data_IF_720431436731
#
_entry.id   IF_720431436731
#
_cell.length_a   1.000
_cell.length_b   1.000
_cell.length_c   1.000
_cell.angle_alpha   90.00
_cell.angle_beta   90.00
_cell.angle_gamma   90.00
#
_symmetry.space_group_name_H-M   'P 1'
#
loop_
_entity.id
_entity.type
_entity.pdbx_description
1 polymer ?
#
# COMPACT_ATOMS: atom_id res chain seq x y z
N UNK A 1 1.79 -5.78 -31.16
CA UNK A 1 1.83 -4.87 -29.73
C UNK A 1 1.28 -4.84 -28.74
N UNK A 2 2.52 -6.04 -28.28
CA UNK A 2 2.39 -6.41 -26.89
C UNK A 2 2.01 -5.92 -25.77
N UNK A 3 1.14 -5.19 -25.19
CA UNK A 3 0.89 -4.65 -23.34
C UNK A 3 1.48 -6.14 -23.13
N UNK A 4 2.40 -6.26 -22.22
CA UNK A 4 3.34 -6.68 -21.16
C UNK A 4 2.08 -6.23 -19.83
N UNK A 5 1.22 -6.49 -19.72
CA UNK A 5 0.15 -6.57 -18.60
C UNK A 5 1.27 -6.94 -17.28
N UNK A 6 1.85 -5.63 -16.51
CA UNK A 6 2.13 -6.03 -15.04
C UNK A 6 1.58 -6.99 -14.28
N UNK A 7 1.61 -8.10 -14.05
CA UNK A 7 0.96 -9.01 -12.98
C UNK A 7 0.70 -8.26 -11.62
N UNK A 8 -0.24 -7.86 -10.96
CA UNK A 8 -0.88 -7.17 -10.04
C UNK A 8 -1.01 -8.47 -9.05
N UNK A 9 0.24 -8.87 -8.77
CA UNK A 9 0.11 -9.64 -7.27
C UNK A 9 -0.35 -8.98 -6.32
N UNK A 10 -0.93 -8.60 -5.35
CA UNK A 10 -0.90 -7.63 -4.34
C UNK A 10 -2.26 -8.29 -2.93
N UNK A 11 -1.84 -8.72 -1.73
CA UNK A 11 -2.58 -9.89 -1.46
C UNK A 11 -3.12 -9.43 -0.36
N UNK A 12 -4.52 -9.27 0.04
CA UNK A 12 -5.41 -9.76 1.00
C UNK A 12 -5.33 -10.99 1.91
N UNK A 13 -5.39 -10.96 3.03
CA UNK A 13 -4.93 -11.95 3.41
C UNK A 13 -7.08 -12.27 4.06
N UNK A 14 -7.70 -13.55 3.24
CA UNK A 14 -8.81 -13.58 3.63
C UNK A 14 -9.23 -14.59 5.08
N UNK A 15 -7.82 -15.37 4.98
CA UNK A 15 -8.13 -16.09 6.23
C UNK A 15 -7.84 -15.09 7.52
N UNK A 16 -7.52 -13.97 7.59
CA UNK A 16 -7.32 -12.83 9.10
C UNK A 16 -8.87 -12.34 9.07
N UNK A 17 -9.58 -12.69 8.00
CA UNK A 17 -11.34 -11.98 7.95
C UNK A 17 -12.05 -13.00 9.10
N UNK A 18 -11.64 -14.53 9.01
CA UNK A 18 -12.46 -15.37 9.63
C UNK A 18 -12.21 -15.33 11.41
N UNK A 19 -10.97 -15.46 11.54
CA UNK A 19 -10.18 -15.84 13.37
C UNK A 19 -10.93 -14.94 14.32
N UNK A 20 -11.13 -13.67 14.31
CA UNK A 20 -11.57 -12.42 15.32
C UNK A 20 -12.55 -11.38 14.50
N UNK A 21 -13.30 -11.29 15.47
CA UNK A 21 -14.17 -10.07 15.52
C UNK A 21 -13.28 -8.85 15.66
N UNK A 22 -13.85 -8.11 14.86
CA UNK A 22 -12.89 -6.69 14.59
C UNK A 22 -12.56 -5.96 16.41
N UNK A 23 -11.49 -5.85 16.64
CA UNK A 23 -11.27 -5.22 17.76
C UNK A 23 -11.45 -3.99 17.43
N UNK A 24 -12.50 -3.48 18.02
CA UNK A 24 -12.77 -2.00 18.09
C UNK A 24 -11.74 -1.20 17.67
N UNK A 25 -11.97 -0.73 16.12
CA UNK A 25 -10.89 0.43 16.38
C UNK A 25 -10.78 1.39 17.34
N UNK A 26 -9.81 1.39 18.14
CA UNK A 26 -9.01 2.72 18.96
C UNK A 26 -10.03 3.46 18.76
N UNK A 27 -10.85 3.98 19.23
CA UNK A 27 -11.82 5.50 19.17
C UNK A 27 -10.92 6.60 18.67
N UNK A 28 -9.82 6.69 18.81
CA UNK A 28 -9.10 7.25 18.59
C UNK A 28 -7.19 6.68 18.19
N UNK A 29 -7.40 6.09 16.32
CA UNK A 29 -6.03 6.01 16.11
C UNK A 29 -5.24 7.41 16.68
N UNK A 30 -4.39 7.39 17.61
CA UNK A 30 -3.99 8.44 18.06
C UNK A 30 -3.49 9.34 17.22
N UNK A 31 -4.15 9.84 16.58
CA UNK A 31 -3.44 10.88 15.39
C UNK A 31 -2.29 11.75 15.89
N UNK A 32 -0.97 10.95 15.67
CA UNK A 32 0.28 11.78 16.01
C UNK A 32 -0.23 13.25 15.49
N UNK A 33 0.03 14.55 16.60
CA UNK A 33 0.53 16.04 15.89
C UNK A 33 1.06 15.98 14.91
N UNK A 34 0.88 16.83 14.14
CA UNK A 34 1.91 17.13 12.48
C UNK A 34 2.88 17.46 12.88
N UNK A 35 3.41 18.17 14.38
CA UNK A 35 4.59 18.33 15.25
C UNK A 35 4.99 16.63 15.41
N UNK A 36 4.20 15.91 15.95
CA UNK A 36 4.70 14.71 16.47
C UNK A 36 4.87 12.99 15.12
N UNK A 37 4.45 14.15 13.95
CA UNK A 37 5.14 13.41 12.64
C UNK A 37 5.88 13.45 11.93
N UNK A 38 6.53 14.96 12.55
CA UNK A 38 7.28 15.85 11.62
C UNK A 38 8.40 15.32 12.53
N UNK A 39 8.36 15.27 13.62
CA UNK A 39 9.29 14.55 14.51
C UNK A 39 10.16 13.09 14.49
N UNK A 40 9.54 12.58 13.55
CA UNK A 40 9.92 11.36 13.03
C UNK A 40 10.52 11.18 12.14
N UNK A 41 10.25 12.11 11.09
CA UNK A 41 11.45 12.44 9.94
C UNK A 41 12.86 12.83 10.59
N UNK A 42 13.56 11.89 9.67
CA UNK A 42 14.87 12.20 9.83
C UNK A 42 14.87 13.68 9.26
N UNK A 43 16.07 14.39 9.44
CA UNK A 43 16.16 15.86 9.22
C UNK A 43 16.28 15.68 7.54
N UNK A 44 17.29 14.99 7.26
CA UNK A 44 17.08 14.67 5.70
C UNK A 44 16.15 14.60 4.70
N UNK A 45 14.89 14.17 5.25
CA UNK A 45 14.44 13.92 4.30
C UNK A 45 13.56 15.29 4.13
N UNK A 46 13.07 15.74 5.56
CA UNK A 46 12.35 17.38 5.63
C UNK A 46 12.78 18.39 4.62
N UNK A 47 14.24 18.18 4.36
CA UNK A 47 15.46 19.02 3.36
C UNK A 47 15.12 18.50 1.97
N UNK A 48 14.12 17.66 1.74
CA UNK A 48 14.28 16.34 0.61
C UNK A 48 13.39 17.81 -0.81
N UNK A 49 13.45 18.41 -1.69
CA UNK A 49 12.60 19.14 -2.77
C UNK A 49 11.53 17.94 -3.29
N UNK A 50 10.63 18.75 -3.54
CA UNK A 50 9.67 18.22 -4.27
C UNK A 50 8.51 17.78 -3.63
N UNK A 51 7.69 16.72 -4.50
CA UNK A 51 6.86 15.98 -3.28
C UNK A 51 7.37 14.09 -3.08
N UNK A 52 6.85 13.59 -2.12
CA UNK A 52 7.24 12.53 -1.62
C UNK A 52 6.61 12.15 -0.47
N UNK A 53 5.97 10.51 -0.64
CA UNK A 53 5.31 9.77 0.45
C UNK A 53 6.45 9.23 1.38
N UNK A 54 5.92 9.07 2.60
CA UNK A 54 6.65 8.95 3.85
C UNK A 54 5.27 7.82 4.32
N UNK A 55 5.63 6.48 4.32
CA UNK A 55 4.63 5.45 4.91
C UNK A 55 5.73 5.09 6.64
N UNK A 56 4.85 5.36 7.22
CA UNK A 56 5.21 4.67 8.78
C UNK A 56 4.53 3.81 9.73
N UNK A 57 5.14 2.60 9.29
CA UNK A 57 4.26 1.20 9.61
C UNK A 57 3.73 1.51 11.05
N UNK A 58 4.69 1.55 12.09
CA UNK A 58 4.16 1.16 13.30
C UNK A 58 2.79 2.45 13.82
N UNK A 59 2.67 3.74 13.25
CA UNK A 59 1.67 4.30 12.82
C UNK A 59 0.53 3.86 11.93
N UNK A 60 0.94 3.22 10.88
CA UNK A 60 -0.40 3.24 10.06
C UNK A 60 -0.59 4.16 8.81
N UNK A 61 0.42 4.74 8.94
CA UNK A 61 0.00 6.26 8.46
C UNK A 61 0.69 6.45 7.60
N UNK A 62 0.18 6.95 5.90
CA UNK A 62 1.15 7.99 5.31
C UNK A 62 0.88 8.91 5.33
N UNK A 63 1.90 9.63 4.99
CA UNK A 63 1.91 11.09 4.86
C UNK A 63 2.43 11.38 3.25
N UNK A 64 1.85 12.65 2.52
CA UNK A 64 2.49 13.20 1.24
C UNK A 64 3.32 14.33 1.65
N UNK A 65 4.51 14.73 1.39
CA UNK A 65 5.03 15.92 1.74
C UNK A 65 5.19 16.46 0.65
N UNK A 66 5.55 17.98 0.49
CA UNK A 66 6.08 19.04 -0.21
C UNK A 66 7.08 19.55 0.29
N UNK A 67 8.19 19.84 -0.71
CA UNK A 67 8.76 20.36 -0.18
C UNK A 67 9.39 20.76 1.68
N UNK A 68 9.27 19.67 2.16
CA UNK A 68 9.16 18.89 3.43
C UNK A 68 7.87 19.82 4.56
N UNK A 69 6.48 19.97 4.15
CA UNK A 69 5.44 20.84 4.12
C UNK A 69 4.86 19.41 3.89
N UNK A 70 4.35 19.38 5.29
CA UNK A 70 2.77 18.38 5.39
C UNK A 70 1.68 18.48 4.53
N UNK A 71 1.54 18.22 3.44
CA UNK A 71 0.11 18.44 2.62
C UNK A 71 -0.65 17.51 2.82
N UNK A 72 -0.64 15.88 3.31
CA UNK A 72 -2.14 15.41 3.37
C UNK A 72 -1.02 14.13 4.13
N UNK A 73 -2.17 13.44 5.21
CA UNK A 73 -2.18 12.06 6.20
C UNK A 73 -3.44 11.25 5.70
N UNK A 74 -2.93 10.46 5.57
CA UNK A 74 -4.00 9.31 5.38
C UNK A 74 -3.87 8.14 6.24
N UNK A 75 -4.79 7.19 6.90
CA UNK A 75 -4.58 6.26 7.32
C UNK A 75 -4.25 4.94 6.30
N UNK A 76 -3.12 4.21 6.76
CA UNK A 76 -3.20 3.03 5.52
C UNK A 76 -3.29 1.68 6.55
N UNK A 77 -3.48 0.96 5.80
CA UNK A 77 -3.20 -1.08 6.09
C UNK A 77 -1.75 -0.75 5.63
N UNK A 78 -1.05 -2.44 6.55
CA UNK A 78 0.56 -2.78 5.95
C UNK A 78 0.59 -3.96 6.10
N UNK A 79 1.87 -4.77 6.05
CA UNK A 79 2.08 -5.98 6.07
C UNK A 79 1.80 -5.99 7.50
N UNK A 80 1.32 -7.92 7.51
CA UNK A 80 1.23 -8.44 8.76
C UNK A 80 2.19 -9.30 9.30
N UNK A 81 2.88 -9.73 10.49
CA UNK A 81 4.36 -10.43 10.97
C UNK A 81 4.38 -11.49 9.69
N UNK A 82 5.50 -11.15 9.43
CA UNK A 82 6.04 -12.15 8.34
C UNK A 82 5.88 -11.60 6.90
N UNK A 83 5.61 -10.83 6.76
CA UNK A 83 4.65 -10.22 5.26
C UNK A 83 4.95 -8.41 5.54
N UNK A 84 5.71 -8.12 6.46
CA UNK A 84 5.71 -6.53 6.54
C UNK A 84 5.82 -5.93 5.23
N UNK A 85 5.37 -4.68 5.13
CA UNK A 85 5.68 -3.54 3.62
C UNK A 85 7.46 -3.47 4.00
N UNK A 86 7.95 -3.37 2.43
CA UNK A 86 9.90 -3.18 2.81
C UNK A 86 9.96 -2.09 2.74
N UNK A 87 10.42 -1.83 4.03
CA UNK A 87 11.33 -0.99 4.82
C UNK A 87 12.29 -0.02 3.54
N UNK A 88 12.47 0.99 3.86
CA UNK A 88 13.57 1.88 3.42
C UNK A 88 13.31 2.87 1.74
N UNK A 89 14.07 3.18 1.13
CA UNK A 89 13.70 4.15 0.18
C UNK A 89 13.72 3.10 -0.86
N UNK A 90 12.45 4.30 -1.98
CA UNK A 90 11.65 3.72 -2.95
C UNK A 90 11.21 4.55 -4.03
N UNK A 91 10.63 4.43 -4.76
CA UNK A 91 10.10 5.35 -5.74
C UNK A 91 9.02 4.99 -6.26
N UNK A 92 8.22 5.42 -7.09
CA UNK A 92 7.07 4.60 -8.03
C UNK A 92 7.03 4.43 -8.93
N UNK A 93 7.04 3.29 -8.94
CA UNK A 93 7.39 2.41 -10.09
C UNK A 93 5.94 2.55 -11.59
N UNK A 94 5.31 2.82 -10.83
CA UNK A 94 3.70 2.64 -11.58
C UNK A 94 2.73 3.23 -11.32
N UNK A 95 1.49 3.22 -12.31
CA UNK A 95 0.36 4.15 -11.64
C UNK A 95 -0.82 3.48 -12.74
N UNK A 96 -1.81 3.19 -12.13
CA UNK A 96 -2.67 2.15 -13.12
C UNK A 96 -3.95 2.63 -12.34
N UNK A 97 -5.04 3.51 -13.23
CA UNK A 97 -6.25 3.37 -13.01
C UNK A 97 -7.39 2.22 -13.15
N UNK A 98 -7.95 2.19 -12.16
CA UNK A 98 -9.34 1.05 -12.57
C UNK A 98 -8.30 -0.62 -12.70
N UNK A 99 -7.32 -0.60 -11.33
CA UNK A 99 -6.42 -1.70 -12.00
C UNK A 99 -7.00 -3.55 -11.88
N UNK A 100 -7.23 -4.04 -12.88
CA UNK A 100 -7.25 -5.67 -12.66
C UNK A 100 -6.39 -6.29 -12.06
N UNK A 101 -7.36 -7.03 -10.87
CA UNK A 101 -6.46 -7.79 -9.89
C UNK A 101 -6.39 -9.26 -10.54
N UNK A 102 -5.08 -9.83 -10.47
CA UNK A 102 -5.11 -11.11 -11.35
C UNK A 102 -4.74 -12.24 -10.09
N UNK A 103 -5.77 -13.28 -9.57
CA UNK A 103 -5.32 -14.15 -8.69
C UNK A 103 -4.10 -15.05 -8.66
N UNK A 104 -3.29 -15.11 -7.64
CA UNK A 104 -1.92 -15.80 -7.98
C UNK A 104 -2.16 -17.42 -8.12
N UNK A 105 -3.12 -17.99 -7.99
CA UNK A 105 -3.10 -19.45 -8.09
C UNK A 105 -3.69 -19.40 -9.42
N UNK A 106 -4.96 -19.60 -9.34
CA UNK A 106 -6.14 -19.79 -10.34
C UNK A 106 -5.62 -18.73 -11.86
N UNK A 107 -4.70 -17.52 -11.47
CA UNK A 107 -4.85 -16.92 -12.82
C UNK A 107 -6.08 -15.79 -13.38
N UNK A 108 -7.52 -16.09 -12.46
CA UNK A 108 -8.48 -15.28 -13.10
C UNK A 108 -8.20 -13.87 -12.63
N UNK A 109 -9.06 -13.35 -13.53
CA UNK A 109 -8.88 -11.88 -13.62
C UNK A 109 -9.99 -11.39 -12.97
N UNK A 110 -9.86 -10.43 -11.89
CA UNK A 110 -11.09 -9.58 -11.25
C UNK A 110 -11.10 -8.46 -11.99
N UNK A 111 -11.68 -8.00 -12.56
CA UNK A 111 -12.51 -6.81 -13.28
C UNK A 111 -12.32 -5.42 -12.11
N UNK A 112 -12.30 -4.71 -12.46
CA UNK A 112 -12.26 -3.43 -11.41
C UNK A 112 -13.80 -2.80 -11.23
N UNK A 113 -14.36 -3.58 -10.44
CA UNK A 113 -15.59 -3.74 -9.92
C UNK A 113 -15.40 -3.23 -8.28
N UNK A 114 -16.71 -3.38 -7.75
CA UNK A 114 -16.56 -3.12 -6.23
C UNK A 114 -15.76 -4.65 -5.37
N UNK A 115 -15.75 -5.30 -6.17
CA UNK A 115 -15.58 -6.61 -5.29
C UNK A 115 -13.46 -6.84 -5.71
N UNK A 116 -13.55 -5.86 -6.53
CA UNK A 116 -11.57 -6.05 -6.38
C UNK A 116 -10.66 -5.34 -5.30
N UNK A 117 -9.86 -6.25 -4.79
CA UNK A 117 -9.29 -5.99 -4.12
C UNK A 117 -8.62 -4.83 -3.84
N UNK A 118 -8.22 -4.00 -5.07
CA UNK A 118 -7.09 -3.15 -5.44
C UNK A 118 -8.13 -1.59 -5.33
N UNK A 119 -9.04 -1.64 -5.04
CA UNK A 119 -9.47 -0.91 -5.33
C UNK A 119 -9.72 0.06 -6.82
N UNK A 120 -9.57 1.52 -6.67
CA UNK A 120 -9.94 2.07 -8.38
C UNK A 120 -8.37 2.95 -8.62
N UNK A 121 -7.36 3.09 -8.05
CA UNK A 121 -6.25 2.81 -8.28
C UNK A 121 -5.14 2.13 -7.53
N UNK A 122 -3.74 1.99 -7.97
CA UNK A 122 -2.85 1.51 -7.92
C UNK A 122 -1.84 2.14 -8.16
N UNK A 123 -0.54 2.26 -7.77
CA UNK A 123 0.77 2.62 -7.11
C UNK A 123 1.25 1.87 -7.05
N UNK A 124 2.42 1.19 -7.28
CA UNK A 124 3.88 0.61 -7.56
C UNK A 124 4.79 1.11 -6.81
N UNK A 125 5.75 1.01 -6.00
CA UNK A 125 6.41 1.32 -5.24
C UNK A 125 7.83 0.30 -5.09
N UNK A 126 7.66 -0.98 -5.31
CA UNK A 126 8.71 -1.90 -4.63
C UNK A 126 8.58 -3.21 -5.87
N UNK A 127 9.54 -3.86 -5.71
CA UNK A 127 8.86 -5.05 -6.98
C UNK A 127 10.52 -6.46 -6.36
N UNK A 128 9.76 -7.47 -6.03
CA UNK A 128 10.50 -8.32 -5.27
C UNK A 128 10.45 -9.85 -6.50
N UNK A 129 11.78 -9.87 -7.26
CA UNK A 129 12.21 -10.88 -8.46
C UNK A 129 12.59 -11.86 -7.69
N UNK A 130 13.33 -12.01 -6.50
CA UNK A 130 14.19 -13.10 -5.80
C UNK A 130 13.08 -14.08 -5.43
N UNK A 131 11.90 -13.37 -4.50
CA UNK A 131 11.14 -14.28 -4.01
C UNK A 131 9.95 -13.95 -4.30
N UNK A 132 8.97 -13.98 -5.52
CA UNK A 132 8.09 -13.75 -6.06
C UNK A 132 6.45 -14.96 -5.69
N UNK A 133 6.12 -13.82 -4.19
CA UNK A 133 5.23 -14.38 -3.82
C UNK A 133 3.50 -14.21 -3.85
N UNK A 134 2.30 -14.76 -3.75
CA UNK A 134 1.18 -14.22 -3.74
C UNK A 134 0.26 -15.11 -2.98
N UNK A 135 -0.67 -14.24 -2.43
CA UNK A 135 -1.44 -14.80 -1.12
C UNK A 135 -2.82 -15.01 -2.14
N UNK A 136 -3.18 -16.79 -2.28
CA UNK A 136 -4.13 -17.22 -2.87
C UNK A 136 -5.67 -17.37 -2.45
N UNK A 137 -5.68 -16.56 -1.32
CA UNK A 137 -7.25 -16.91 0.08
C UNK A 137 -6.60 -17.90 1.09
N UNK A 138 -5.59 -18.84 0.64
CA UNK A 138 -5.67 -19.96 1.55
C UNK A 138 -3.90 -20.17 2.04
N UNK A 139 -3.09 -20.14 1.20
CA UNK A 139 -2.01 -19.98 1.36
C UNK A 139 -0.65 -19.03 0.60
N UNK A 140 0.41 -19.20 0.78
CA UNK A 140 1.59 -18.52 -0.26
C UNK A 140 1.33 -19.45 -1.25
N UNK A 141 1.53 -18.90 -2.46
CA UNK A 141 2.01 -19.82 -3.66
C UNK A 141 2.97 -18.99 -4.39
N UNK A 142 4.09 -19.37 -5.02
CA UNK A 142 4.75 -19.31 -5.84
C UNK A 142 3.93 -18.31 -7.23
N UNK A 143 4.38 -17.60 -7.46
CA UNK A 143 4.23 -16.83 -9.31
C UNK A 143 5.41 -16.77 -10.14
N UNK A 144 5.16 -16.74 -11.09
CA UNK A 144 5.96 -16.63 -12.43
C UNK A 144 5.76 -14.62 -12.71
N UNK A 145 7.16 -14.39 -12.69
CA UNK A 145 7.77 -13.28 -12.32
C UNK A 145 7.51 -12.61 -11.42
N UNK A 146 7.94 -11.59 -11.50
CA UNK A 146 8.03 -10.60 -9.77
C UNK A 146 6.41 -9.95 -9.65
N UNK A 147 6.82 -10.41 -7.98
CA UNK A 147 5.76 -9.64 -7.13
C UNK A 147 5.86 -8.30 -7.04
N UNK A 148 5.06 -7.43 -7.09
CA UNK A 148 5.03 -6.13 -6.28
C UNK A 148 3.99 -5.18 -5.16
N UNK A 149 4.47 -4.86 -4.89
CA UNK A 149 4.22 -4.06 -3.54
C UNK A 149 3.69 -2.20 -3.75
N UNK A 150 2.84 -2.28 -3.60
CA UNK A 150 2.09 -0.90 -3.78
C UNK A 150 0.90 -0.35 -2.54
N UNK A 151 0.39 0.99 -3.04
CA UNK A 151 -0.39 1.91 -2.42
C UNK A 151 -1.37 1.23 -3.16
N UNK A 152 -2.93 1.31 -2.56
CA UNK A 152 -3.93 1.06 -3.61
C UNK A 152 -5.12 0.97 -3.20
N UNK A 153 -6.35 1.67 -3.47
CA UNK A 153 -7.81 1.79 -2.34
C UNK A 153 -8.31 0.10 -1.95
N UNK A 154 -9.29 0.38 -1.57
CA UNK A 154 -9.84 -0.74 -0.66
C UNK A 154 -11.41 -0.92 -0.92
N UNK A 155 -11.85 -2.00 -1.00
CA UNK A 155 -13.55 -1.89 -0.96
C UNK A 155 -13.38 -2.87 0.95
N UNK A 156 -12.35 -3.06 0.91
CA UNK A 156 -12.44 -3.59 2.24
C UNK A 156 -12.21 -2.04 3.52
N UNK A 157 -13.18 -1.60 4.10
CA UNK A 157 -12.48 -0.35 4.42
C UNK A 157 -12.34 -0.47 5.99
N UNK A 158 -12.81 -1.81 6.63
CA UNK A 158 -12.10 -2.67 7.79
C UNK A 158 -10.82 -2.49 8.09
N UNK A 159 -9.72 -3.09 6.73
CA UNK A 159 -8.56 -3.20 7.03
C UNK A 159 -7.24 -1.87 7.25
N UNK A 160 -8.28 -0.78 6.66
CA UNK A 160 -7.45 0.15 6.47
C UNK A 160 -6.96 1.08 8.39
N UNK A 161 -5.93 1.23 8.46
CA UNK A 161 -5.29 1.47 9.88
C UNK A 161 -4.68 -0.06 10.94
N UNK A 162 -5.12 -1.04 9.94
CA UNK A 162 -4.21 -2.90 10.43
C UNK A 162 -2.89 -3.02 10.17
N UNK A 163 -1.89 -3.88 10.25
CA UNK A 163 -1.29 -4.80 10.19
C UNK A 163 -2.16 -6.22 9.48
N UNK A 164 -2.55 -5.60 8.07
CA UNK A 164 -3.00 -7.46 7.63
C UNK A 164 -2.76 -7.82 6.43
N UNK A 165 -2.38 -6.58 5.79
CA UNK A 165 -1.92 -6.97 3.84
C UNK A 165 -0.49 -8.32 3.98
N UNK A 166 -0.26 -8.34 2.92
CA UNK A 166 0.98 -9.23 2.16
C UNK A 166 1.68 -8.44 1.71
N UNK A 167 2.04 -7.74 2.50
CA UNK A 167 3.29 -5.87 2.38
C UNK A 167 2.68 -5.01 1.45
N UNK A 168 1.63 -4.66 0.82
CA UNK A 168 0.83 -3.53 0.42
C UNK A 168 0.16 -2.79 0.87
N UNK A 169 -0.11 -2.04 0.52
CA UNK A 169 -0.65 -0.57 1.52
C UNK A 169 -1.87 0.26 0.96
N UNK A 170 -3.12 -1.06 1.47
CA UNK A 170 -4.65 -0.23 1.51
C UNK A 170 -5.05 0.71 2.10
N UNK A 171 -5.56 1.98 1.24
CA UNK A 171 -6.22 3.23 1.62
C UNK A 171 -7.60 3.04 1.45
N UNK A 172 -8.65 4.17 2.28
CA UNK A 172 -9.97 4.35 1.92
C UNK A 172 -9.58 4.84 0.16
N UNK A 173 -10.42 4.11 -0.44
CA UNK A 173 -10.54 4.55 -2.35
C UNK A 173 -10.42 6.18 -2.31
N UNK A 174 -11.32 6.93 -1.56
CA UNK A 174 -11.27 8.17 -1.73
C UNK A 174 -9.94 9.13 -1.81
N UNK A 175 -9.06 8.34 -0.79
CA UNK A 175 -7.10 8.99 -0.20
C UNK A 175 -6.59 8.45 -1.18
N UNK A 176 -6.37 6.99 -1.55
CA UNK A 176 -5.87 6.37 -2.74
C UNK A 176 -6.19 7.65 -3.97
N UNK A 177 -7.50 8.04 -4.43
CA UNK A 177 -7.49 8.78 -5.74
C UNK A 177 -6.64 10.22 -5.44
N UNK A 178 -6.89 10.99 -4.41
CA UNK A 178 -5.92 12.33 -4.05
C UNK A 178 -4.37 11.67 -3.78
N UNK A 179 -4.38 10.95 -3.10
CA UNK A 179 -2.70 10.62 -3.38
C UNK A 179 -1.78 10.32 -4.86
N UNK A 180 -2.77 9.41 -5.50
CA UNK A 180 -2.75 9.18 -6.84
C UNK A 180 -2.59 10.53 -8.09
N UNK A 181 -3.38 11.49 -7.90
CA UNK A 181 -3.55 12.71 -8.37
C UNK A 181 -2.21 13.63 -7.94
N UNK A 182 -1.68 13.25 -6.61
CA UNK A 182 -0.40 14.18 -6.49
C UNK A 182 1.14 13.58 -6.89
N UNK A 183 1.07 12.41 -7.02
CA UNK A 183 2.36 11.53 -7.38
C UNK A 183 2.51 11.10 -9.01
N UNK A 184 3.79 10.88 -9.27
CA UNK A 184 4.01 10.40 -11.00
C UNK A 184 4.95 9.34 -10.28
N UNK A 185 4.91 8.78 -11.57
CA UNK A 185 6.40 7.80 -11.92
C UNK A 185 7.86 8.21 -11.55
N UNK A 186 8.53 7.79 -10.58
CA UNK A 186 9.84 8.18 -10.00
C UNK A 186 9.31 8.86 -8.55
N UNK A 187 8.25 9.62 -8.05
CA UNK A 187 8.43 10.35 -6.91
C UNK A 187 8.72 9.19 -5.91
N UNK A 188 9.73 9.73 -4.91
CA UNK A 188 10.18 8.93 -3.69
C UNK A 188 9.07 8.65 -3.23
N UNK A 189 9.00 7.18 -2.31
CA UNK A 189 8.52 6.71 -1.39
C UNK A 189 9.75 6.29 -0.13
N UNK A 190 9.40 6.74 0.82
CA UNK A 190 10.02 6.36 2.16
C UNK A 190 9.20 5.56 3.10
N UNK A 191 9.48 4.24 3.54
CA UNK A 191 9.27 3.27 4.10
C UNK A 191 9.69 3.20 5.55
N UNK A 192 8.88 3.87 6.60
CA UNK A 192 9.71 3.44 8.08
C UNK A 192 9.31 2.48 9.11
N UNK A 193 9.69 2.45 10.39
CA UNK A 193 9.46 1.27 10.81
C UNK A 193 8.08 1.67 11.43
#
# INVERSE_FOLDING_TARGET
>A
MLVLGASLLCCINPAAVLARAPDPIPPQAVWMSDASALALLQDALLRRRGLQLLLHRSSRQLLVLDHGRLRLRVPAAVGTDGWETPLGEHSVLSKTVDPTWKHPSTGALVAPDGRNPLGSRWIAFHQDCSHPGGWDGEKVVQVTGCSHVGLHGTPHRWTVGRAVSYGCVPLYDEDIRTVFDLVRVGTPVVVLP
#
